data_IF_647457307126
#
_entry.id   IF_647457307126
#
_cell.length_a   1.000
_cell.length_b   1.000
_cell.length_c   1.000
_cell.angle_alpha   90.00
_cell.angle_beta   90.00
_cell.angle_gamma   90.00
#
_symmetry.space_group_name_H-M   'P 1'
#
loop_
_entity.id
_entity.type
_entity.pdbx_description
1 polymer ?
#
# COMPACT_ATOMS: atom_id res chain seq x y z
N UNK A 1 -4.20 12.99 0.68
CA UNK A 1 -4.00 12.08 1.12
C UNK A 1 -2.51 12.33 2.23
N UNK A 2 -2.62 13.70 2.91
CA UNK A 2 -1.25 14.06 3.67
C UNK A 2 -1.12 13.42 4.57
N UNK A 3 0.30 13.29 5.06
CA UNK A 3 0.68 12.32 5.50
C UNK A 3 1.28 11.01 5.22
N UNK A 4 1.27 10.48 3.71
CA UNK A 4 1.29 9.88 3.19
C UNK A 4 2.36 9.70 2.22
N UNK A 5 3.27 9.01 2.31
CA UNK A 5 4.70 8.68 1.37
C UNK A 5 4.28 8.38 -0.06
N UNK A 6 4.48 9.10 -1.18
CA UNK A 6 4.51 8.51 -2.52
C UNK A 6 4.20 7.06 -3.07
N UNK A 7 5.40 6.21 -2.07
CA UNK A 7 5.20 4.94 -2.59
C UNK A 7 3.82 4.30 -2.10
N UNK A 8 3.11 4.86 -1.10
CA UNK A 8 1.92 4.70 -0.62
C UNK A 8 0.65 5.11 -1.51
N UNK A 9 1.04 6.07 -1.96
CA UNK A 9 -0.36 6.78 -2.87
C UNK A 9 -0.02 6.30 -4.10
N UNK A 10 0.85 5.76 -4.20
CA UNK A 10 0.87 5.06 -5.54
C UNK A 10 0.78 3.81 -5.92
N UNK A 11 0.81 2.87 -4.52
CA UNK A 11 0.61 1.77 -4.06
C UNK A 11 -1.50 1.79 -4.20
N UNK A 12 -1.86 2.68 -3.41
CA UNK A 12 -3.31 2.74 -3.08
C UNK A 12 -3.65 3.37 -4.80
N UNK A 13 -3.38 4.22 -5.57
CA UNK A 13 -3.81 4.53 -6.64
C UNK A 13 -3.49 3.00 -7.89
N UNK A 14 -2.88 2.63 -7.92
CA UNK A 14 -3.03 1.20 -8.32
C UNK A 14 -3.80 -0.28 -8.17
N UNK A 15 -4.18 0.01 -6.93
CA UNK A 15 -4.98 -0.71 -5.79
C UNK A 15 -6.06 -0.36 -6.70
N UNK A 16 -6.82 0.66 -6.59
CA UNK A 16 -7.90 1.32 -7.35
C UNK A 16 -7.74 1.01 -8.52
N UNK A 17 -6.86 1.43 -9.76
CA UNK A 17 -6.70 1.33 -10.88
C UNK A 17 -7.15 -0.64 -11.03
N UNK A 18 -6.48 -1.50 -10.32
CA UNK A 18 -6.68 -2.79 -10.78
C UNK A 18 -8.23 -3.30 -10.61
N UNK A 19 -9.21 -2.33 -10.05
CA UNK A 19 -10.60 -2.91 -9.56
C UNK A 19 -11.28 -2.05 -10.08
N UNK A 20 -11.58 -1.59 -11.04
CA UNK A 20 -12.31 -0.56 -12.14
C UNK A 20 -14.37 -0.82 -11.67
N UNK A 21 -14.72 -1.89 -10.47
CA UNK A 21 -15.94 -2.37 -10.43
C UNK A 21 -16.47 -1.82 -9.04
N UNK A 22 -15.15 -0.93 -7.89
CA UNK A 22 -14.72 -0.88 -7.08
C UNK A 22 -14.21 0.59 -6.47
N UNK A 23 -12.92 1.08 -7.79
CA UNK A 23 -12.40 2.18 -8.00
C UNK A 23 -13.21 3.54 -7.11
N UNK A 24 -13.65 4.09 -8.00
CA UNK A 24 -14.80 4.80 -7.36
C UNK A 24 -14.91 5.02 -5.85
N UNK A 25 -15.78 4.20 -5.03
CA UNK A 25 -16.06 4.05 -4.14
C UNK A 25 -15.00 3.99 -3.06
N UNK A 26 -13.70 2.71 -3.29
CA UNK A 26 -12.66 3.07 -3.02
C UNK A 26 -11.26 4.59 -2.72
N UNK A 27 -11.74 5.36 -3.74
CA UNK A 27 -10.20 6.74 -4.51
C UNK A 27 -11.92 7.40 -2.92
N UNK A 28 -13.29 7.11 -2.82
CA UNK A 28 -13.86 8.13 -2.25
C UNK A 28 -13.67 8.03 -0.56
N UNK A 29 -13.07 6.67 -0.35
CA UNK A 29 -13.09 6.39 1.25
C UNK A 29 -11.49 6.99 1.59
N UNK A 30 -10.82 6.70 0.70
CA UNK A 30 -9.31 6.84 0.29
C UNK A 30 -8.71 8.35 0.54
N UNK A 31 -9.56 9.43 0.13
CA UNK A 31 -9.66 10.48 -0.33
C UNK A 31 -10.04 11.47 1.40
N UNK A 32 -10.86 10.33 2.60
CA UNK A 32 -10.86 10.91 3.95
C UNK A 32 -9.95 10.47 4.46
N UNK A 33 -8.75 9.78 3.97
CA UNK A 33 -8.12 8.91 5.09
C UNK A 33 -7.03 10.08 5.90
N UNK A 34 -7.01 9.06 7.27
CA UNK A 34 -5.86 9.85 8.38
C UNK A 34 -5.43 9.14 8.80
N UNK A 35 -4.07 8.97 8.73
CA UNK A 35 -3.12 8.22 9.03
C UNK A 35 -3.25 8.22 10.98
N UNK A 36 -3.26 6.80 11.10
CA UNK A 36 -3.01 6.19 12.29
C UNK A 36 -1.41 5.91 12.99
N UNK A 37 -1.10 4.99 12.23
CA UNK A 37 0.21 4.32 12.78
C UNK A 37 0.76 3.87 11.28
N UNK A 38 2.20 4.00 11.55
CA UNK A 38 3.20 3.62 10.50
C UNK A 38 3.95 3.06 10.80
N UNK A 39 4.22 1.80 10.93
CA UNK A 39 5.60 0.78 11.42
C UNK A 39 6.19 -0.17 10.27
N UNK A 40 7.32 0.20 10.10
CA UNK A 40 8.60 -0.70 9.45
C UNK A 40 8.55 -1.98 10.29
N UNK A 41 8.76 -2.90 9.40
CA UNK A 41 9.43 -4.60 9.59
C UNK A 41 10.63 -4.52 9.13
N UNK A 42 11.41 -5.54 9.33
CA UNK A 42 12.42 -5.73 8.32
C UNK A 42 11.96 -6.53 7.20
N UNK A 43 10.73 -7.09 6.98
CA UNK A 43 10.40 -7.52 5.62
C UNK A 43 9.56 -6.63 4.66
N UNK A 44 9.14 -5.35 4.95
CA UNK A 44 7.94 -4.78 4.70
C UNK A 44 7.57 -3.58 5.96
N UNK A 45 6.58 -3.25 5.55
CA UNK A 45 5.88 -2.18 6.44
C UNK A 45 4.16 -2.22 6.40
N UNK A 46 3.76 -1.96 7.48
CA UNK A 46 2.27 -1.45 7.77
C UNK A 46 2.24 -0.13 7.58
N UNK A 47 0.93 0.20 7.14
CA UNK A 47 0.29 1.74 7.28
C UNK A 47 -0.87 1.78 7.83
N UNK A 48 -1.03 2.06 8.69
CA UNK A 48 -2.66 1.80 9.32
C UNK A 48 -3.20 3.23 9.16
N UNK A 49 -4.66 3.57 9.26
CA UNK A 49 -5.63 4.93 8.84
C UNK A 49 -6.78 4.55 9.39
N UNK A 50 -7.56 5.76 9.67
CA UNK A 50 -8.70 5.67 9.53
C UNK A 50 -9.40 6.17 8.18
N UNK A 51 -10.57 5.90 8.10
CA UNK A 51 -11.76 6.70 7.18
C UNK A 51 -12.67 7.48 7.54
N UNK A 52 -13.53 7.94 6.76
CA UNK A 52 -15.30 8.72 6.84
C UNK A 52 -15.66 7.26 6.75
N UNK A 53 -16.47 6.49 7.87
CA UNK A 53 -17.07 5.48 8.02
C UNK A 53 -18.73 6.07 7.84
N UNK A 54 -19.23 7.17 7.79
CA UNK A 54 -20.27 8.01 7.72
C UNK A 54 -20.43 7.93 5.74
N UNK A 55 -19.62 7.54 5.23
CA UNK A 55 -19.58 6.79 3.45
C UNK A 55 -19.80 5.52 3.45
N UNK A 56 -20.68 4.85 2.16
CA UNK A 56 -20.81 3.33 2.05
C UNK A 56 -19.43 2.94 2.28
N UNK A 57 -19.32 1.49 2.83
CA UNK A 57 -18.56 0.86 2.20
C UNK A 57 -18.10 0.24 0.91
N UNK A 58 -17.01 -0.32 1.04
CA UNK A 58 -16.75 -1.21 -0.51
C UNK A 58 -17.06 -2.35 -0.22
N UNK A 59 -18.30 -2.72 -1.24
CA UNK A 59 -18.75 -4.22 -1.19
C UNK A 59 -17.52 -4.53 -2.09
N UNK A 60 -16.96 -6.18 -1.46
CA UNK A 60 -15.95 -7.25 -1.82
C UNK A 60 -16.13 -8.29 -1.10
N UNK A 61 -15.87 -9.85 -1.61
CA UNK A 61 -16.04 -10.43 -1.33
C UNK A 61 -14.98 -11.05 -0.16
N UNK A 62 -13.85 -10.39 -0.29
CA UNK A 62 -12.36 -10.69 0.97
C UNK A 62 -12.62 -9.47 1.88
N UNK A 63 -11.25 -9.93 2.86
CA UNK A 63 -11.26 -8.94 3.87
C UNK A 63 -9.52 -7.88 2.91
N UNK A 64 -9.61 -8.46 2.38
CA UNK A 64 -8.22 -7.60 1.44
C UNK A 64 -8.18 -7.67 -0.33
N UNK A 65 -7.76 -6.48 -0.36
CA UNK A 65 -7.27 -6.47 -1.78
C UNK A 65 -6.04 -6.35 -1.93
N UNK A 66 -5.52 -7.87 -2.72
CA UNK A 66 -4.40 -8.04 -2.75
C UNK A 66 -3.32 -7.31 -4.10
N UNK A 67 -2.40 -7.38 -4.14
CA UNK A 67 -1.81 -6.76 -5.25
C UNK A 67 -2.06 -5.03 -5.78
N UNK A 68 -1.28 -4.36 -6.17
CA UNK A 68 -0.02 -4.98 -7.39
C UNK A 68 1.12 -5.19 -6.16
N UNK A 69 2.08 -5.84 -7.60
CA UNK A 69 3.52 -6.02 -7.34
C UNK A 69 4.17 -4.84 -8.25
N UNK A 70 5.26 -4.63 -7.33
CA UNK A 70 6.21 -3.34 -8.28
C UNK A 70 7.56 -3.04 -7.37
N UNK A 71 8.35 -3.12 -8.40
CA UNK A 71 9.74 -2.25 -8.18
C UNK A 71 9.42 -1.14 -7.31
N UNK A 72 10.50 -1.12 -6.53
CA UNK A 72 10.71 -0.25 -5.48
C UNK A 72 12.89 0.21 -5.35
N UNK A 73 12.45 1.18 -5.76
CA UNK A 73 14.32 1.98 -5.78
C UNK A 73 14.37 2.39 -4.02
N UNK A 74 15.58 1.40 -3.47
CA UNK A 74 15.97 1.79 -2.17
C UNK A 74 17.52 2.02 -2.37
N UNK A 75 17.97 2.78 -1.74
CA UNK A 75 19.75 2.80 -1.54
C UNK A 75 20.25 2.56 -2.76
N UNK A 76 19.35 2.88 -3.93
CA UNK A 76 20.22 2.72 -5.30
C UNK A 76 20.17 1.42 -5.65
N UNK A 77 19.18 -0.01 -4.89
CA UNK A 77 18.91 -1.13 -5.27
C UNK A 77 17.38 -0.99 -5.39
N UNK A 78 16.86 -2.17 -6.65
CA UNK A 78 15.47 -2.27 -6.75
C UNK A 78 15.24 -3.46 -6.01
N UNK A 79 14.05 -2.91 -5.35
CA UNK A 79 13.40 -4.17 -4.49
C UNK A 79 12.39 -4.64 -5.14
N UNK A 80 11.65 -5.77 -4.63
CA UNK A 80 10.73 -6.17 -5.48
C UNK A 80 9.71 -6.30 -4.46
N UNK A 81 8.50 -5.41 -4.58
CA UNK A 81 7.37 -5.55 -3.12
C UNK A 81 5.90 -5.45 -3.83
N UNK A 82 5.42 -6.50 -2.86
CA UNK A 82 3.80 -6.54 -2.98
C UNK A 82 3.17 -5.91 -2.14
N UNK A 83 1.90 -5.42 -2.54
CA UNK A 83 1.16 -4.75 -1.62
C UNK A 83 -0.46 -5.26 -1.13
N UNK A 84 -0.99 -4.78 -0.23
CA UNK A 84 -2.02 -5.30 0.60
C UNK A 84 -2.96 -4.47 1.03
N UNK A 85 -4.33 -4.11 0.53
CA UNK A 85 -4.75 -3.14 1.52
C UNK A 85 -6.26 -3.94 1.96
N UNK A 86 -5.84 -3.91 3.25
CA UNK A 86 -6.65 -4.26 4.54
C UNK A 86 -8.24 -3.97 4.48
N UNK A 87 -9.36 -4.68 4.81
CA UNK A 87 -10.70 -4.54 4.96
C UNK A 87 -11.61 -4.71 6.19
N UNK A 88 -11.96 -3.69 6.59
CA UNK A 88 -12.40 -4.34 7.78
C UNK A 88 -14.37 -3.53 7.62
N UNK A 89 -15.15 -4.71 7.30
CA UNK A 89 -16.60 -4.30 7.56
C UNK A 89 -16.50 -3.55 5.70
N UNK A 90 -15.69 -3.87 4.82
CA UNK A 90 -15.74 -3.25 3.16
C UNK A 90 -14.95 -1.90 3.43
N UNK A 91 -14.42 -1.51 5.17
CA UNK A 91 -13.47 -0.37 5.18
C UNK A 91 -12.46 -0.28 4.55
N UNK A 92 -11.33 0.48 4.46
CA UNK A 92 -9.94 0.13 3.84
C UNK A 92 -8.87 1.18 5.22
N UNK A 93 -8.38 -0.33 6.45
CA UNK A 93 -7.72 0.29 7.43
C UNK A 93 -6.15 0.35 7.32
N UNK A 94 -5.83 -0.77 6.66
CA UNK A 94 -4.19 -0.57 6.79
C UNK A 94 -3.75 -1.11 5.23
N UNK A 95 -2.58 -0.36 4.63
CA UNK A 95 -1.67 -0.71 4.00
C UNK A 95 -0.73 -1.39 4.40
N UNK A 96 -0.68 -2.75 3.40
CA UNK A 96 0.73 -3.60 3.97
C UNK A 96 1.44 -3.42 2.56
N UNK A 97 3.23 -3.42 2.95
CA UNK A 97 4.14 -3.38 1.55
C UNK A 97 4.96 -4.79 2.32
N UNK A 98 5.13 -5.44 1.29
CA UNK A 98 5.99 -6.38 1.65
C UNK A 98 6.94 -6.92 0.51
N UNK A 99 8.21 -7.25 0.78
CA UNK A 99 9.33 -7.65 -0.17
C UNK A 99 9.23 -8.48 -0.13
N UNK A 100 9.53 -9.20 -1.91
CA UNK A 100 10.33 -10.26 -2.37
C UNK A 100 11.93 -10.78 -2.47
N UNK A 101 12.29 -9.52 -2.14
CA UNK A 101 13.93 -9.56 -2.02
C UNK A 101 14.27 -8.29 -3.10
N UNK A 102 15.68 -8.37 -3.72
CA UNK A 102 15.78 -7.83 -4.81
C UNK A 102 16.14 -9.05 -5.66
N UNK A 103 16.57 -8.25 -7.57
CA UNK A 103 16.57 -9.43 -8.37
C UNK A 103 17.46 -10.16 -8.32
N UNK A 104 18.68 -10.18 -6.99
CA UNK A 104 19.87 -10.62 -6.95
C UNK A 104 19.16 -12.09 -5.29
N UNK A 105 18.46 -11.82 -5.41
CA UNK A 105 17.10 -12.52 -4.25
C UNK A 105 18.17 -12.41 -3.08
N UNK A 106 18.64 -10.95 -2.79
CA UNK A 106 18.83 -10.23 -1.12
C UNK A 106 17.62 -9.76 -0.47
N UNK A 107 17.43 -9.83 0.84
CA UNK A 107 16.42 -8.91 1.49
C UNK A 107 17.01 -7.26 2.18
N UNK A 108 16.49 -6.61 1.80
CA UNK A 108 16.49 -5.14 2.50
C UNK A 108 16.10 -4.80 3.95
N UNK A 109 16.75 -5.16 4.88
CA UNK A 109 15.96 -4.51 6.08
C UNK A 109 15.44 -3.32 6.23
N UNK A 110 13.98 -3.24 6.15
CA UNK A 110 13.49 -1.97 6.28
C UNK A 110 12.97 -1.54 7.12
N UNK A 111 12.98 -1.68 8.81
CA UNK A 111 13.15 -1.42 9.62
C UNK A 111 14.58 -0.07 9.58
N UNK A 112 15.39 -0.27 8.80
CA UNK A 112 16.41 0.74 9.01
C UNK A 112 16.50 2.04 7.69
N UNK A 113 15.64 1.44 7.15
CA UNK A 113 14.66 2.68 5.78
C UNK A 113 13.75 3.42 6.15
N UNK A 114 13.87 4.66 5.46
CA UNK A 114 12.88 5.38 5.59
C UNK A 114 11.94 5.13 4.27
N UNK A 115 11.06 4.91 4.84
CA UNK A 115 9.72 4.65 3.96
C UNK A 115 9.52 5.99 3.35
N UNK A 116 9.58 7.56 3.44
CA UNK A 116 9.69 8.43 2.20
C UNK A 116 10.17 8.65 1.59
N UNK A 117 11.38 7.70 1.84
CA UNK A 117 12.31 7.68 1.03
C UNK A 117 12.67 6.33 -0.31
N UNK A 118 11.47 5.55 -0.43
CA UNK A 118 11.34 4.30 -0.85
C UNK A 118 10.32 5.46 -2.09
N UNK A 119 10.71 4.79 -3.93
CA UNK A 119 10.27 4.98 -4.65
C UNK A 119 9.63 4.16 -5.34
N UNK A 120 8.32 3.71 -5.72
CA UNK A 120 7.89 3.17 -6.67
C UNK A 120 8.39 3.51 -7.91
N UNK A 121 9.10 2.73 -8.78
CA UNK A 121 9.49 2.80 -10.17
C UNK A 121 8.52 2.34 -11.39
N UNK A 122 8.01 1.37 -10.88
CA UNK A 122 7.11 0.82 -12.23
C UNK A 122 6.23 -0.69 -11.49
N UNK A 123 5.00 -0.89 -12.13
CA UNK A 123 4.20 -2.00 -11.78
C UNK A 123 4.90 -3.18 -12.24
N UNK A 124 4.84 -4.81 -11.57
CA UNK A 124 5.32 -5.54 -12.25
C UNK A 124 4.20 -6.62 -12.72
N UNK A 125 4.19 -7.35 -13.98
CA UNK A 125 2.66 -7.81 -14.46
C UNK A 125 2.77 -9.49 -13.66
#
# INVERSE_FOLDING_TARGET
MSGFTDLEKAALGAICDGRPAIARQLRSLLATMRLAERENTGHGFYTCFDVDKGQPPVVWPTRTLEGPTAEVAVDGKTLLMGFVLWLEDGFPTCLEGFQYGTPEGEEIDLKLKDLAALVWTRPVD
#
